data_IF_378090082240
#
_entry.id   IF_378090082240
#
_cell.length_a   1.000
_cell.length_b   1.000
_cell.length_c   1.000
_cell.angle_alpha   90.00
_cell.angle_beta   90.00
_cell.angle_gamma   90.00
#
_symmetry.space_group_name_H-M   'P 1'
#
loop_
_entity.id
_entity.type
_entity.pdbx_description
1 polymer ?
#
# COMPACT_ATOMS: atom_id res chain seq x y z
N UNK A 1 -15.93 -6.91 -14.75
CA UNK A 1 -15.71 -6.43 -13.55
C UNK A 1 -16.82 -6.36 -13.15
N UNK A 2 -17.09 -6.49 -11.50
CA UNK A 2 -18.13 -6.31 -11.25
C UNK A 2 -18.68 -4.90 -10.94
N UNK A 3 -19.85 -4.87 -10.87
CA UNK A 3 -20.24 -3.35 -11.41
C UNK A 3 -20.04 -2.65 -9.68
N UNK A 4 -19.87 -3.80 -8.83
CA UNK A 4 -19.96 -2.88 -7.24
C UNK A 4 -18.28 -2.53 -7.16
N UNK A 5 -17.18 -3.08 -7.90
CA UNK A 5 -15.84 -2.62 -7.75
C UNK A 5 -15.19 -1.28 -9.01
N UNK A 6 -16.15 -1.80 -9.95
CA UNK A 6 -15.87 0.17 -10.99
C UNK A 6 -16.58 1.14 -9.88
N UNK A 7 -17.82 0.83 -9.04
CA UNK A 7 -18.31 2.44 -8.10
C UNK A 7 -17.74 2.65 -7.15
N UNK A 8 -17.12 1.47 -6.57
CA UNK A 8 -15.55 1.73 -5.48
C UNK A 8 -14.75 2.55 -5.65
N UNK A 9 -13.81 2.40 -6.82
CA UNK A 9 -12.98 2.83 -8.20
C UNK A 9 -13.79 4.16 -8.29
N UNK A 10 -14.12 4.43 -8.56
CA UNK A 10 -15.08 5.82 -9.20
C UNK A 10 -15.05 6.80 -7.63
N UNK A 11 -15.77 6.31 -6.73
CA UNK A 11 -16.07 6.88 -5.61
C UNK A 11 -14.64 7.46 -4.89
N UNK A 12 -13.71 6.34 -4.88
CA UNK A 12 -12.68 6.93 -4.48
C UNK A 12 -11.46 7.11 -4.89
N UNK A 13 -10.78 7.07 -6.21
CA UNK A 13 -10.26 7.73 -6.89
C UNK A 13 -10.66 8.95 -7.80
N UNK A 14 -10.10 10.13 -8.08
CA UNK A 14 -10.16 11.22 -8.84
C UNK A 14 -10.04 10.97 -10.33
N UNK A 15 -10.93 11.48 -11.49
CA UNK A 15 -10.37 11.15 -12.61
C UNK A 15 -9.42 10.79 -13.55
N UNK A 16 -8.06 11.70 -12.45
CA UNK A 16 -6.50 11.52 -13.36
C UNK A 16 -6.20 9.88 -12.76
N UNK A 17 -6.42 9.31 -11.34
CA UNK A 17 -5.93 8.45 -10.74
C UNK A 17 -6.77 7.22 -11.82
N UNK A 18 -7.80 7.12 -11.94
CA UNK A 18 -9.11 6.57 -12.79
C UNK A 18 -8.36 6.05 -13.68
N UNK A 19 -8.10 7.51 -14.93
CA UNK A 19 -7.71 7.28 -16.42
C UNK A 19 -6.41 6.57 -16.07
N UNK A 20 -5.14 6.69 -15.36
CA UNK A 20 -4.04 6.02 -15.17
C UNK A 20 -4.01 4.44 -14.75
N UNK A 21 -5.08 3.83 -14.16
CA UNK A 21 -5.40 2.54 -13.54
C UNK A 21 -6.07 1.81 -14.68
N UNK A 22 -7.01 2.55 -15.29
CA UNK A 22 -7.73 2.18 -17.17
C UNK A 22 -6.59 1.98 -17.87
N UNK A 23 -6.25 2.75 -17.84
CA UNK A 23 -4.55 2.56 -19.44
C UNK A 23 -3.77 1.61 -19.18
N UNK A 24 -3.63 1.07 -17.74
CA UNK A 24 -3.08 -0.58 -18.10
C UNK A 24 -3.74 -1.80 -18.93
N UNK A 25 -5.33 -1.05 -19.11
CA UNK A 25 -6.54 -2.42 -19.65
C UNK A 25 -5.96 -3.71 -19.16
N UNK A 26 -6.36 -3.67 -17.74
CA UNK A 26 -6.29 -5.23 -16.66
C UNK A 26 -6.89 -5.36 -16.25
N UNK A 27 -8.02 -5.99 -16.00
CA UNK A 27 -9.50 -6.39 -15.17
C UNK A 27 -8.72 -6.51 -14.17
N UNK A 28 -8.13 -8.00 -14.03
CA UNK A 28 -7.60 -8.28 -12.45
C UNK A 28 -7.15 -7.41 -11.35
N UNK A 29 -6.32 -6.22 -12.48
CA UNK A 29 -5.31 -5.28 -11.35
C UNK A 29 -6.57 -4.31 -10.58
N UNK A 30 -7.70 -4.14 -11.75
CA UNK A 30 -8.92 -3.64 -11.79
C UNK A 30 -9.42 -3.80 -10.06
N UNK A 31 -9.80 -5.19 -9.98
CA UNK A 31 -10.60 -5.77 -9.42
C UNK A 31 -9.82 -5.69 -7.93
N UNK A 32 -8.45 -6.07 -7.87
CA UNK A 32 -7.26 -6.42 -6.88
C UNK A 32 -7.34 -5.11 -6.29
N UNK A 33 -7.09 -3.77 -6.64
CA UNK A 33 -7.40 -2.75 -6.30
C UNK A 33 -8.55 -2.40 -5.41
N UNK A 34 -9.61 -2.60 -5.96
CA UNK A 34 -11.02 -2.63 -5.84
C UNK A 34 -11.17 -3.22 -4.49
N UNK A 35 -10.66 -4.87 -4.54
CA UNK A 35 -10.73 -5.31 -3.23
C UNK A 35 -9.89 -4.55 -2.22
N UNK A 36 -8.49 -4.34 -2.52
CA UNK A 36 -7.61 -3.42 -1.40
C UNK A 36 -8.30 -2.25 -0.86
N UNK A 37 -8.96 -1.41 -1.88
CA UNK A 37 -10.33 -0.44 -0.89
C UNK A 37 -11.36 -0.95 0.04
N UNK A 38 -11.70 -1.94 -0.38
CA UNK A 38 -12.82 -2.60 0.41
C UNK A 38 -11.88 -2.88 1.74
N UNK A 39 -11.55 -3.72 1.44
CA UNK A 39 -10.67 -4.37 2.62
C UNK A 39 -10.36 -3.20 3.78
N UNK A 40 -8.99 -2.11 3.03
CA UNK A 40 -8.42 -1.03 3.73
C UNK A 40 -9.19 0.29 4.06
N UNK A 41 -10.45 0.20 3.91
CA UNK A 41 -11.84 1.63 3.82
C UNK A 41 -10.52 2.90 3.68
N UNK A 42 -9.77 3.56 2.63
CA UNK A 42 -8.99 4.33 2.59
C UNK A 42 -10.05 5.66 2.75
N UNK A 43 -9.81 6.96 2.78
CA UNK A 43 -10.81 8.04 2.42
C UNK A 43 -10.60 8.39 0.86
N UNK A 44 -9.33 8.03 0.41
CA UNK A 44 -9.09 8.64 -0.99
C UNK A 44 -7.87 7.57 -1.22
N UNK A 45 -7.97 7.14 -2.91
CA UNK A 45 -6.96 6.87 -3.56
C UNK A 45 -5.89 7.51 -4.80
N UNK A 46 -5.12 7.39 -4.93
CA UNK A 46 -4.21 8.13 -5.99
C UNK A 46 -3.40 7.45 -6.59
N UNK A 47 -3.52 7.23 -7.66
CA UNK A 47 -2.42 6.24 -8.69
C UNK A 47 -1.79 7.27 -9.33
N UNK A 48 -0.13 6.86 -9.22
CA UNK A 48 0.80 7.25 -9.67
C UNK A 48 1.52 6.61 -10.73
N UNK A 49 1.96 7.35 -11.62
CA UNK A 49 2.80 6.90 -12.86
C UNK A 49 3.87 7.06 -13.05
N UNK A 50 5.24 7.59 -12.22
CA UNK A 50 6.37 7.96 -12.25
C UNK A 50 6.55 9.31 -13.17
N UNK A 51 5.62 10.13 -13.43
CA UNK A 51 5.50 11.31 -13.94
C UNK A 51 6.47 12.18 -13.32
N UNK A 52 6.80 13.25 -13.56
CA UNK A 52 7.31 14.45 -12.66
C UNK A 52 6.62 14.67 -11.79
N UNK A 53 5.53 15.22 -12.46
CA UNK A 53 3.87 15.67 -11.65
C UNK A 53 3.69 15.18 -10.36
N UNK A 54 3.83 13.49 -10.37
CA UNK A 54 3.67 12.83 -9.33
C UNK A 54 4.65 12.26 -8.40
N UNK A 55 6.02 12.54 -9.15
CA UNK A 55 7.22 12.68 -8.00
C UNK A 55 7.33 13.93 -7.42
N UNK A 56 6.60 15.07 -8.07
CA UNK A 56 6.62 16.35 -7.36
C UNK A 56 5.46 16.30 -5.79
N UNK A 57 4.52 16.05 -6.18
CA UNK A 57 3.44 16.08 -5.66
C UNK A 57 3.56 14.98 -4.09
N UNK A 58 4.27 13.64 -4.56
CA UNK A 58 4.33 12.54 -3.26
C UNK A 58 5.48 13.51 -2.74
N UNK A 59 6.39 14.05 -3.01
CA UNK A 59 7.60 15.14 -2.28
C UNK A 59 6.92 16.06 -1.57
N UNK A 60 6.32 16.78 -1.79
CA UNK A 60 5.54 18.01 -1.21
C UNK A 60 4.24 17.56 -0.74
N UNK A 61 3.86 16.46 -0.70
CA UNK A 61 2.66 15.43 0.55
C UNK A 61 3.52 15.08 1.30
N UNK A 62 4.92 14.91 1.49
CA UNK A 62 5.67 14.09 2.93
C UNK A 62 6.10 15.09 3.65
N UNK A 63 6.59 16.47 3.07
CA UNK A 63 6.64 17.75 3.53
C UNK A 63 5.30 18.07 4.18
N UNK A 64 4.39 18.22 3.74
CA UNK A 64 2.77 18.77 4.32
C UNK A 64 2.41 18.18 5.46
N UNK A 65 2.56 16.34 5.38
CA UNK A 65 2.06 15.56 6.66
C UNK A 65 3.44 15.97 7.37
N UNK A 66 4.33 16.23 7.25
CA UNK A 66 5.35 16.71 8.05
C UNK A 66 6.54 15.29 8.79
N UNK A 67 6.66 13.98 7.47
CA UNK A 67 7.27 13.30 7.49
C UNK A 67 8.92 13.83 7.38
N UNK A 68 8.65 14.71 5.95
CA UNK A 68 9.98 14.79 5.69
C UNK A 68 10.55 16.22 5.94
N UNK A 69 11.51 16.98 6.45
CA UNK A 69 11.49 18.19 6.87
C UNK A 69 13.01 18.74 5.61
N UNK A 70 12.48 19.89 5.04
CA UNK A 70 13.36 20.54 3.73
C UNK A 70 14.97 20.95 4.78
N UNK A 71 16.14 21.05 3.80
CA UNK A 71 17.32 21.07 4.57
C UNK A 71 17.84 22.43 3.28
N UNK A 72 18.64 22.77 3.56
CA UNK A 72 19.30 23.99 3.14
C UNK A 72 19.80 23.70 1.26
N UNK A 73 20.03 22.54 0.80
CA UNK A 73 19.95 22.01 -0.44
C UNK A 73 19.22 21.59 -0.90
N UNK A 74 18.50 22.29 -2.02
CA UNK A 74 17.35 22.38 -3.12
C UNK A 74 17.42 21.08 -2.82
N UNK A 75 15.71 20.27 -2.88
CA UNK A 75 15.24 18.76 -3.16
C UNK A 75 15.54 17.82 -2.11
N UNK A 76 16.97 18.21 -1.30
CA UNK A 76 16.96 17.28 0.20
C UNK A 76 16.26 17.38 1.24
N UNK A 77 16.15 16.83 1.92
CA UNK A 77 15.24 16.50 2.68
C UNK A 77 15.57 15.28 3.76
N UNK A 78 15.20 15.05 5.56
CA UNK A 78 15.41 14.65 6.47
C UNK A 78 14.29 13.76 7.12
N UNK A 79 14.27 12.36 6.86
CA UNK A 79 13.62 11.81 7.65
C UNK A 79 13.55 11.16 9.26
N UNK A 80 13.08 10.85 10.16
CA UNK A 80 13.45 10.50 11.57
C UNK A 80 12.62 9.30 11.73
N UNK A 81 12.96 8.31 11.75
CA UNK A 81 12.06 6.72 11.87
C UNK A 81 11.71 7.00 13.40
N UNK A 82 10.35 5.91 13.41
CA UNK A 82 9.73 5.88 14.81
C UNK A 82 10.85 5.22 16.00
N UNK A 83 11.03 5.57 17.42
CA UNK A 83 12.07 5.02 17.75
C UNK A 83 11.99 3.45 17.83
N UNK A 84 10.95 2.63 17.54
CA UNK A 84 10.45 1.36 17.65
C UNK A 84 10.55 0.68 15.86
N UNK A 85 10.95 1.49 15.12
CA UNK A 85 11.09 1.08 13.68
C UNK A 85 12.44 1.73 13.20
N UNK A 86 13.49 1.10 13.57
CA UNK A 86 14.57 1.55 12.81
C UNK A 86 15.73 0.71 11.60
N UNK A 87 14.80 -0.25 12.25
CA UNK A 87 15.94 -1.60 11.15
C UNK A 87 14.61 -2.51 11.09
N UNK A 88 14.83 -3.44 10.05
CA UNK A 88 14.41 -4.56 9.08
C UNK A 88 14.10 -5.33 10.36
N UNK A 89 12.77 -5.72 11.37
CA UNK A 89 12.33 -6.90 12.12
C UNK A 89 11.94 -8.66 11.50
N UNK A 90 13.34 -9.10 12.15
CA UNK A 90 13.32 -10.57 11.46
C UNK A 90 12.42 -11.48 11.88
N UNK A 91 12.07 -11.16 13.14
CA UNK A 91 11.16 -11.96 14.43
C UNK A 91 9.66 -11.94 14.18
N UNK A 92 9.25 -10.75 13.14
CA UNK A 92 7.96 -10.95 12.86
C UNK A 92 7.87 -10.97 10.93
N UNK A 93 9.25 -11.32 10.39
CA UNK A 93 8.78 -11.80 9.07
C UNK A 93 8.88 -12.83 8.76
N UNK A 94 7.82 -13.39 8.32
CA UNK A 94 7.53 -14.80 8.05
C UNK A 94 7.29 -15.01 6.32
N UNK A 95 7.60 -16.18 6.24
CA UNK A 95 7.16 -16.95 5.27
C UNK A 95 5.70 -17.49 5.05
N UNK A 96 5.09 -17.52 4.22
CA UNK A 96 3.44 -17.81 4.33
C UNK A 96 3.79 -19.25 3.27
N UNK A 97 3.54 -20.34 3.73
CA UNK A 97 3.45 -21.99 2.84
C UNK A 97 2.53 -22.49 3.27
N UNK A 98 2.18 -23.12 1.95
CA UNK A 98 1.01 -24.17 1.91
C UNK A 98 0.93 -25.42 2.82
N UNK A 99 0.12 -25.79 3.75
CA UNK A 99 0.03 -26.60 4.77
C UNK A 99 1.04 -28.08 4.47
N UNK A 100 0.69 -28.15 3.47
CA UNK A 100 1.49 -29.56 2.69
C UNK A 100 3.47 -29.03 2.49
N UNK A 101 3.20 -28.09 2.39
CA UNK A 101 4.99 -27.32 2.25
C UNK A 101 5.67 -26.78 3.89
N UNK A 102 6.93 -26.97 3.53
CA UNK A 102 7.95 -26.65 4.26
C UNK A 102 9.14 -25.74 4.24
N UNK A 103 10.11 -25.11 4.14
CA UNK A 103 11.16 -24.18 3.86
C UNK A 103 12.15 -24.63 5.05
N UNK A 104 13.70 -24.08 4.51
CA UNK A 104 14.33 -24.82 5.68
C UNK A 104 14.21 -24.25 7.15
N UNK A 105 14.37 -24.97 7.94
CA UNK A 105 13.76 -24.91 9.82
C UNK A 105 14.20 -23.48 10.45
N UNK A 106 15.50 -22.98 9.36
CA UNK A 106 16.29 -21.45 9.90
C UNK A 106 15.71 -20.40 9.04
N UNK A 107 14.41 -20.78 8.69
CA UNK A 107 13.48 -19.52 7.77
C UNK A 107 12.34 -19.55 8.77
N UNK A 108 11.75 -17.95 9.24
CA UNK A 108 10.80 -17.93 9.99
C UNK A 108 9.34 -18.02 9.29
N UNK A 109 8.56 -19.05 9.43
CA UNK A 109 7.15 -19.41 8.21
C UNK A 109 6.12 -19.53 9.38
N UNK A 110 5.16 -19.88 8.76
CA UNK A 110 4.03 -20.01 9.12
C UNK A 110 3.10 -20.77 8.17
N UNK A 111 1.42 -21.53 8.34
CA UNK A 111 0.88 -22.05 7.40
C UNK A 111 -0.10 -20.67 6.44
N UNK A 112 0.01 -20.89 5.21
CA UNK A 112 -0.47 -19.59 4.60
C UNK A 112 -2.01 -18.81 5.03
N UNK A 113 -2.91 -19.62 4.80
CA UNK A 113 -4.11 -19.47 5.58
C UNK A 113 -4.34 -18.71 6.56
N UNK A 114 -3.65 -19.46 7.64
CA UNK A 114 -3.52 -18.47 9.07
C UNK A 114 -2.89 -17.29 9.06
N UNK A 115 -1.53 -17.16 8.48
CA UNK A 115 -1.06 -15.60 8.25
C UNK A 115 -1.53 -15.11 7.41
N UNK A 116 -2.27 -15.19 6.12
CA UNK A 116 -3.41 -14.26 5.47
C UNK A 116 -4.60 -14.39 5.78
N UNK A 117 -5.23 -14.58 7.25
CA UNK A 117 -6.11 -14.58 7.84
C UNK A 117 -5.76 -13.44 8.81
N UNK A 118 -4.17 -13.48 9.40
CA UNK A 118 -3.75 -12.49 10.30
C UNK A 118 -3.54 -11.38 9.78
N UNK A 119 -3.15 -11.14 8.34
CA UNK A 119 -2.68 -9.82 7.76
C UNK A 119 -4.20 -9.03 7.16
N UNK A 120 -4.53 -9.95 6.79
CA UNK A 120 -6.18 -9.55 6.22
C UNK A 120 -7.29 -8.79 7.68
N UNK A 121 -6.92 -9.70 8.51
CA UNK A 121 -7.47 -8.88 9.97
C UNK A 121 -6.87 -7.53 10.23
N UNK A 122 -5.54 -7.28 10.33
CA UNK A 122 -4.90 -6.40 10.53
C UNK A 122 -5.12 -4.84 9.72
N UNK A 123 -5.45 -5.68 8.70
CA UNK A 123 -5.66 -4.30 7.66
C UNK A 123 -7.02 -3.89 7.14
N UNK A 124 -7.69 -4.74 7.93
CA UNK A 124 -9.70 -3.96 7.93
C UNK A 124 -9.57 -2.65 8.11
N UNK A 125 -10.13 -1.92 7.60
CA UNK A 125 -10.19 -0.63 7.91
C UNK A 125 -9.22 0.16 8.19
N UNK A 126 -7.48 -0.38 8.23
CA UNK A 126 -6.32 -0.02 8.54
C UNK A 126 -6.10 1.63 8.06
N UNK A 127 -7.16 2.04 6.99
CA UNK A 127 -6.59 3.28 6.37
C UNK A 127 -7.96 4.27 6.19
N UNK A 128 -8.81 3.86 7.26
CA UNK A 128 -9.99 4.81 7.77
C UNK A 128 -9.14 5.82 7.86
N UNK A 129 -9.85 7.20 6.91
CA UNK A 129 -9.05 8.78 7.06
C UNK A 129 -7.78 9.11 6.65
N UNK A 130 -7.20 7.93 6.03
CA UNK A 130 -6.37 8.19 5.45
C UNK A 130 -6.47 8.37 3.72
#
# INVERSE_FOLDING_TARGET
MDDKYAALLSKNMDPTSLAKLEALNNEEVMEFVAQAIELCAPAKVAVCDDSAEDVAWIRQQAIDNKEEIPLKIEGHTVHFDGYYDQARKKDVTKYLVPEEETLDAKLNQMPRDEGLGEIEGLQRGSYAGR
#
